data_IF_077708102950
#
_entry.id   IF_077708102950
#
_cell.length_a   1.000
_cell.length_b   1.000
_cell.length_c   1.000
_cell.angle_alpha   90.00
_cell.angle_beta   90.00
_cell.angle_gamma   90.00
#
_symmetry.space_group_name_H-M   'P 1'
#
loop_
_entity.id
_entity.type
_entity.pdbx_description
1 polymer ?
#
# COMPACT_ATOMS: atom_id res chain seq x y z
N UNK A 1 8.28 7.20 -17.81
CA UNK A 1 7.26 7.41 -17.02
C UNK A 1 7.07 7.42 -15.36
N UNK A 2 8.16 6.87 -14.79
CA UNK A 2 8.26 6.40 -13.49
C UNK A 2 9.19 7.74 -12.78
N UNK A 3 9.93 8.62 -13.13
CA UNK A 3 10.65 9.71 -12.47
C UNK A 3 9.36 10.68 -12.96
N UNK A 4 8.46 10.86 -13.42
CA UNK A 4 7.03 11.81 -13.43
C UNK A 4 6.13 11.24 -12.54
N UNK A 5 6.09 10.55 -11.33
CA UNK A 5 4.81 10.27 -10.77
C UNK A 5 5.16 11.20 -9.37
N UNK A 6 6.17 11.20 -8.74
CA UNK A 6 6.35 12.04 -7.48
C UNK A 6 5.79 13.59 -7.79
N UNK A 7 6.17 13.85 -9.41
CA UNK A 7 6.15 15.52 -9.22
C UNK A 7 4.55 15.41 -10.06
N UNK A 8 3.49 14.28 -10.81
CA UNK A 8 2.22 14.46 -10.91
C UNK A 8 1.32 14.16 -9.49
N UNK A 9 2.05 13.68 -8.89
CA UNK A 9 1.43 13.34 -7.41
C UNK A 9 1.85 14.94 -6.57
N UNK A 10 2.72 15.28 -6.54
CA UNK A 10 2.35 16.67 -6.42
C UNK A 10 1.76 17.36 -6.76
N UNK A 11 1.92 17.86 -8.34
CA UNK A 11 0.89 18.63 -9.03
C UNK A 11 -0.25 18.24 -8.54
N UNK A 12 -0.88 17.39 -8.54
CA UNK A 12 -2.64 17.01 -7.85
C UNK A 12 -2.56 17.27 -6.56
N UNK A 13 -1.91 17.04 -5.76
CA UNK A 13 -1.79 16.79 -4.54
C UNK A 13 -1.79 18.75 -4.20
N UNK A 14 -1.27 19.49 -4.76
CA UNK A 14 -1.41 21.18 -4.28
C UNK A 14 -2.15 21.58 -5.42
N UNK A 15 -2.57 21.49 -6.27
CA UNK A 15 -3.42 22.13 -7.11
C UNK A 15 -4.35 23.13 -6.93
N UNK A 16 -4.27 24.27 -7.41
CA UNK A 16 -5.06 25.29 -7.29
C UNK A 16 -4.59 26.61 -8.01
N UNK A 17 -6.00 27.16 -8.32
CA UNK A 17 -6.38 28.10 -9.85
C UNK A 17 -7.74 27.36 -10.32
N UNK A 18 -7.54 27.80 -11.75
CA UNK A 18 -8.96 27.55 -12.50
C UNK A 18 -8.45 26.08 -13.03
N UNK A 19 -9.64 25.11 -13.02
CA UNK A 19 -9.49 23.94 -13.30
C UNK A 19 -10.03 23.64 -15.05
N UNK A 20 -9.88 24.96 -15.80
CA UNK A 20 -10.34 24.73 -17.07
C UNK A 20 -8.82 25.33 -17.89
N UNK A 21 -7.75 26.25 -17.01
CA UNK A 21 -6.56 26.26 -17.76
C UNK A 21 -5.42 25.51 -16.68
N UNK A 22 -5.72 24.53 -15.69
CA UNK A 22 -5.26 23.75 -15.23
C UNK A 22 -5.07 22.59 -14.83
N UNK A 23 -5.14 21.52 -15.60
CA UNK A 23 -5.85 20.12 -15.93
C UNK A 23 -5.61 19.53 -14.42
N UNK A 24 -4.63 19.54 -13.62
CA UNK A 24 -4.58 18.61 -12.00
C UNK A 24 -5.25 19.20 -11.43
N UNK A 25 -6.21 20.61 -11.11
CA UNK A 25 -7.02 21.32 -10.17
C UNK A 25 -8.68 20.77 -10.38
N UNK A 26 -9.03 19.98 -11.87
CA UNK A 26 -10.07 19.04 -11.60
C UNK A 26 -10.03 18.02 -11.00
N UNK A 27 -8.91 17.37 -10.39
CA UNK A 27 -9.00 16.37 -8.91
C UNK A 27 -9.88 16.71 -7.78
N UNK A 28 -10.01 18.17 -7.63
CA UNK A 28 -10.95 18.38 -6.98
C UNK A 28 -12.14 18.97 -7.16
N UNK A 29 -12.65 18.95 -8.20
CA UNK A 29 -13.82 18.98 -8.85
C UNK A 29 -14.62 17.70 -9.02
N UNK A 30 -14.36 16.40 -9.45
CA UNK A 30 -14.65 15.84 -9.89
C UNK A 30 -14.68 15.08 -8.55
N UNK A 31 -14.37 15.39 -7.29
CA UNK A 31 -14.43 14.39 -5.90
C UNK A 31 -14.97 16.27 -4.89
N UNK A 32 -15.83 16.75 -4.95
CA UNK A 32 -16.18 18.14 -3.88
C UNK A 32 -16.66 17.72 -2.93
N UNK A 33 -16.30 15.99 -2.24
CA UNK A 33 -16.02 15.58 -0.73
C UNK A 33 -15.02 15.38 -0.51
N UNK A 34 -14.38 16.21 0.64
CA UNK A 34 -12.75 16.04 1.49
C UNK A 34 -12.79 14.24 1.76
N UNK A 35 -14.11 14.08 2.12
CA UNK A 35 -13.79 12.51 2.60
C UNK A 35 -13.78 11.59 1.39
N UNK A 36 -14.46 11.85 0.43
CA UNK A 36 -14.15 11.17 -1.02
C UNK A 36 -12.73 11.42 -1.37
N UNK A 37 -12.35 12.81 -1.46
CA UNK A 37 -11.05 12.91 -1.80
C UNK A 37 -9.74 12.05 -0.93
N UNK A 38 -9.90 12.18 0.34
CA UNK A 38 -9.02 11.21 0.78
C UNK A 38 -9.24 9.90 0.79
N UNK A 39 -10.10 9.06 0.37
CA UNK A 39 -10.44 7.74 -0.23
C UNK A 39 -9.68 7.74 -1.30
N UNK A 40 -9.75 8.77 -2.27
CA UNK A 40 -9.35 8.36 -3.69
C UNK A 40 -7.95 8.77 -3.55
N UNK A 41 -7.30 9.60 -2.62
CA UNK A 41 -5.93 9.60 -2.58
C UNK A 41 -5.21 8.72 -1.79
N UNK A 42 -5.63 8.18 -1.07
CA UNK A 42 -5.32 6.47 -0.44
C UNK A 42 -4.95 5.43 -1.31
N UNK A 43 -6.37 5.51 -2.01
CA UNK A 43 -6.54 4.36 -2.94
C UNK A 43 -5.09 4.41 -4.44
N UNK A 44 -5.56 6.29 -4.96
CA UNK A 44 -4.39 6.11 -6.00
C UNK A 44 -3.27 6.31 -5.50
N UNK A 45 -2.32 6.84 -4.41
CA UNK A 45 -1.04 7.03 -4.15
C UNK A 45 -0.50 6.14 -3.43
N UNK A 46 -1.41 5.38 -2.11
CA UNK A 46 -0.51 4.37 -1.25
C UNK A 46 -0.85 3.43 -1.26
N UNK A 47 -1.97 3.21 -2.66
CA UNK A 47 -2.67 1.83 -2.70
C UNK A 47 -3.46 1.01 -1.61
N UNK A 48 -3.47 1.46 -0.76
CA UNK A 48 -4.19 1.43 0.72
C UNK A 48 -5.89 2.11 0.38
N UNK A 49 -6.72 1.22 1.45
CA UNK A 49 -8.70 1.87 1.32
C UNK A 49 -8.48 2.50 2.51
N UNK A 50 -8.64 3.72 2.42
CA UNK A 50 -8.60 3.95 3.84
C UNK A 50 -10.51 4.35 4.26
N UNK A 51 -11.17 4.21 3.44
CA UNK A 51 -12.97 4.23 3.29
C UNK A 51 -13.04 3.11 4.35
N UNK A 52 -12.82 2.46 4.82
CA UNK A 52 -13.40 0.95 5.84
C UNK A 52 -12.82 1.49 7.39
N UNK A 53 -11.92 2.74 7.19
CA UNK A 53 -11.21 3.32 8.27
C UNK A 53 -12.57 4.84 8.83
N UNK A 54 -13.88 4.57 8.24
CA UNK A 54 -14.54 5.97 8.00
C UNK A 54 -15.31 5.65 9.31
N UNK A 55 -15.73 4.57 9.63
CA UNK A 55 -17.03 4.05 10.63
C UNK A 55 -15.70 3.45 12.31
N UNK A 56 -14.95 2.87 12.08
CA UNK A 56 -14.10 1.77 12.76
C UNK A 56 -12.68 1.86 12.52
N UNK A 57 -11.80 1.42 13.07
CA UNK A 57 -10.91 1.52 12.59
C UNK A 57 -10.45 0.28 11.73
N UNK A 58 -9.66 0.19 10.49
CA UNK A 58 -9.58 -0.51 9.79
C UNK A 58 -9.41 -2.23 10.48
N UNK A 59 -9.85 -3.23 10.06
CA UNK A 59 -10.08 -4.72 10.95
C UNK A 59 -8.86 -5.39 10.56
N UNK A 60 -8.29 -4.95 9.55
CA UNK A 60 -7.09 -6.13 8.58
C UNK A 60 -6.26 -5.39 8.18
N UNK A 61 -5.98 -3.90 8.67
CA UNK A 61 -5.20 -2.99 8.38
C UNK A 61 -4.38 -1.99 9.60
N UNK A 62 -3.49 -1.24 9.07
CA UNK A 62 -3.00 -0.32 10.92
C UNK A 62 -3.98 0.79 10.70
N UNK A 63 -4.67 1.02 9.60
CA UNK A 63 -5.17 2.49 9.65
C UNK A 63 -6.48 2.60 10.14
N UNK A 64 -6.66 3.42 11.13
CA UNK A 64 -7.48 4.23 12.21
C UNK A 64 -8.60 4.98 11.89
N UNK A 65 -9.63 5.34 12.23
CA UNK A 65 -10.53 6.16 12.15
C UNK A 65 -9.99 7.71 12.06
N UNK A 66 -8.80 8.05 12.97
CA UNK A 66 -8.42 9.47 13.01
C UNK A 66 -7.37 9.55 12.15
N UNK A 67 -7.00 8.22 11.22
CA UNK A 67 -5.98 8.57 10.07
C UNK A 67 -6.86 8.91 8.68
N UNK A 68 -8.27 8.60 8.71
CA UNK A 68 -9.28 8.51 7.65
C UNK A 68 -9.16 9.92 7.60
N UNK A 69 -10.31 10.51 9.22
CA UNK A 69 -10.90 11.56 9.21
C UNK A 69 -9.77 13.15 9.43
N UNK A 70 -8.77 12.40 9.50
CA UNK A 70 -7.62 13.47 9.79
C UNK A 70 -6.89 13.85 8.63
N UNK A 71 -6.92 13.04 7.64
CA UNK A 71 -7.16 13.02 6.03
C UNK A 71 -7.50 13.59 5.15
N UNK A 72 -9.02 13.14 6.01
CA UNK A 72 -10.12 14.40 5.29
C UNK A 72 -10.32 15.70 5.54
N UNK A 73 -9.70 16.02 6.74
CA UNK A 73 -9.90 17.42 7.05
C UNK A 73 -8.54 18.03 6.28
N UNK A 74 -7.83 17.61 6.05
CA UNK A 74 -6.15 18.49 5.18
C UNK A 74 -7.19 18.95 4.42
N UNK A 75 -8.52 18.18 3.41
CA UNK A 75 -8.61 18.38 2.01
C UNK A 75 -10.20 19.14 2.24
N UNK A 76 -10.75 19.18 3.89
CA UNK A 76 -11.48 20.15 4.21
C UNK A 76 -11.85 21.54 3.69
N UNK A 77 -10.02 22.13 3.43
CA UNK A 77 -9.55 23.38 3.16
C UNK A 77 -8.88 23.77 2.22
N UNK A 78 -10.06 22.73 1.34
CA UNK A 78 -9.72 23.28 -0.44
C UNK A 78 -10.95 23.59 -0.82
N UNK A 79 -11.61 24.75 -1.14
CA UNK A 79 -12.31 25.01 -2.04
C UNK A 79 -12.54 23.83 -3.68
N UNK A 80 -13.56 23.36 -3.34
CA UNK A 80 -13.80 22.69 -4.87
C UNK A 80 -14.14 22.76 -5.91
N UNK A 81 -15.12 24.16 -5.84
CA UNK A 81 -15.34 25.42 -6.80
C UNK A 81 -14.45 25.40 -8.30
N UNK A 82 -14.87 26.17 -8.97
CA UNK A 82 -14.28 26.25 -10.66
C UNK A 82 -12.39 26.69 -10.26
N UNK A 83 -12.70 27.64 -9.88
CA UNK A 83 -11.03 27.92 -9.10
C UNK A 83 -11.08 27.44 -7.64
N UNK A 84 -10.06 26.84 -7.56
CA UNK A 84 -9.61 25.98 -6.35
C UNK A 84 -8.80 26.63 -5.55
N UNK A 85 -9.50 27.07 -4.67
CA UNK A 85 -8.78 27.91 -3.08
C UNK A 85 -8.58 27.24 -1.97
N UNK A 86 -7.80 27.88 -1.43
CA UNK A 86 -7.28 27.23 0.51
C UNK A 86 -8.68 28.23 0.84
N UNK A 87 -9.76 27.14 1.69
CA UNK A 87 -10.73 27.53 2.48
C UNK A 87 -10.31 27.38 3.81
N UNK A 88 -9.84 28.32 4.43
CA UNK A 88 -9.78 28.43 6.12
C UNK A 88 -11.03 27.58 7.04
N UNK A 89 -11.74 27.92 6.70
CA UNK A 89 -13.32 27.94 7.33
C UNK A 89 -13.56 25.77 7.44
N UNK A 90 -13.05 25.52 6.44
CA UNK A 90 -13.27 23.71 6.26
C UNK A 90 -13.22 23.08 6.92
N UNK A 91 -13.84 22.52 7.04
CA UNK A 91 -14.08 20.77 8.30
C UNK A 91 -14.89 19.48 7.89
N UNK A 92 -14.37 18.48 8.79
CA UNK A 92 -14.91 17.63 8.58
C UNK A 92 -15.03 17.13 10.10
N UNK A 93 -16.11 16.58 10.51
CA UNK A 93 -16.91 16.21 11.78
C UNK A 93 -16.14 14.71 11.69
N UNK A 94 -15.15 14.53 13.10
CA UNK A 94 -15.18 12.83 12.85
C UNK A 94 -16.30 12.50 14.16
N UNK A 95 -16.93 11.35 13.65
CA UNK A 95 -17.65 10.73 13.88
C UNK A 95 -17.89 9.86 15.45
N UNK A 96 -16.87 9.66 16.27
CA UNK A 96 -16.77 9.00 17.38
C UNK A 96 -16.42 10.03 18.35
N UNK A 97 -16.13 11.30 18.25
CA UNK A 97 -15.61 12.11 18.96
C UNK A 97 -16.88 13.81 18.90
N UNK A 98 -17.36 13.44 17.77
CA UNK A 98 -18.28 14.89 17.82
C UNK A 98 -17.45 16.18 17.45
N UNK A 99 -15.90 15.98 17.82
CA UNK A 99 -15.71 17.08 17.24
C UNK A 99 -14.72 17.53 16.01
N UNK A 100 -14.41 18.80 15.53
CA UNK A 100 -13.61 18.92 13.94
C UNK A 100 -12.41 17.79 13.93
N UNK A 101 -12.63 17.34 13.08
CA UNK A 101 -11.30 16.35 12.71
C UNK A 101 -10.37 16.95 12.66
N UNK A 102 -9.03 16.82 13.15
CA UNK A 102 -7.63 17.43 12.72
C UNK A 102 -6.73 16.94 11.92
N UNK A 103 -6.01 17.82 11.39
CA UNK A 103 -5.63 17.17 9.97
C UNK A 103 -4.41 16.26 10.43
N UNK A 104 -3.90 15.42 9.67
CA UNK A 104 -3.47 13.94 9.98
C UNK A 104 -3.13 13.32 8.91
N UNK A 105 -1.68 13.20 8.75
CA UNK A 105 -0.77 12.42 7.71
C UNK A 105 -1.16 11.24 8.02
N UNK A 106 -1.91 10.01 7.23
CA UNK A 106 -2.17 8.50 8.02
C UNK A 106 -1.03 7.69 8.25
N UNK A 107 -1.31 7.01 9.26
CA UNK A 107 -0.16 6.57 9.93
C UNK A 107 1.19 7.47 10.65
N UNK A 108 1.19 8.26 10.58
CA UNK A 108 2.12 9.62 11.43
C UNK A 108 1.41 10.62 12.62
N UNK A 109 1.82 11.54 13.32
CA UNK A 109 1.72 12.15 14.21
C UNK A 109 0.01 13.40 13.37
N UNK A 110 -0.63 14.08 14.25
CA UNK A 110 -1.22 15.07 13.69
C UNK A 110 -0.54 16.32 13.11
N UNK A 111 -1.13 17.09 12.36
CA UNK A 111 -0.67 18.37 12.05
C UNK A 111 -0.72 19.11 13.30
N UNK A 112 0.71 20.19 13.63
CA UNK A 112 0.01 21.44 14.14
C UNK A 112 -1.20 22.15 13.95
N UNK A 113 -2.17 22.78 14.39
CA UNK A 113 -3.26 23.81 14.20
C UNK A 113 -2.83 24.80 13.84
N UNK A 114 -1.77 25.45 13.55
CA UNK A 114 -1.01 26.60 12.88
C UNK A 114 -1.09 25.89 11.15
N UNK A 115 -1.06 24.67 11.17
CA UNK A 115 -1.19 24.46 9.26
C UNK A 115 -2.55 24.31 9.29
N UNK A 116 -2.86 25.73 8.07
CA UNK A 116 -3.72 25.68 7.36
C UNK A 116 -4.40 24.69 6.34
N UNK A 117 -3.50 24.78 5.16
CA UNK A 117 -3.43 23.57 4.14
C UNK A 117 -3.58 22.28 3.93
N UNK A 118 -2.21 22.23 4.36
CA UNK A 118 -2.14 20.64 5.17
C UNK A 118 -1.68 19.24 4.04
N UNK A 119 -1.93 20.11 2.60
CA UNK A 119 -1.64 19.46 1.44
C UNK A 119 -0.08 19.50 1.11
N UNK A 120 1.02 20.42 1.47
CA UNK A 120 2.27 20.44 1.42
C UNK A 120 3.29 19.18 2.15
N UNK A 121 2.44 19.24 3.39
CA UNK A 121 3.00 18.21 3.98
C UNK A 121 2.70 16.34 3.56
N UNK A 122 1.41 16.73 2.99
CA UNK A 122 0.78 15.44 3.02
C UNK A 122 1.87 15.21 1.14
N UNK A 123 2.12 15.91 0.17
CA UNK A 123 2.84 16.01 -0.74
C UNK A 123 4.17 16.15 -0.48
N UNK A 124 4.90 16.02 0.72
CA UNK A 124 6.18 15.76 1.12
C UNK A 124 6.30 14.59 2.02
N UNK A 125 5.36 14.10 2.90
CA UNK A 125 5.12 12.43 3.13
C UNK A 125 5.01 11.54 2.16
N UNK A 126 4.19 11.91 1.33
CA UNK A 126 4.31 11.03 -0.12
C UNK A 126 4.88 10.44 -0.76
N UNK A 127 5.93 11.56 -1.18
CA UNK A 127 7.01 11.21 -2.08
C UNK A 127 8.28 11.09 -1.23
N UNK A 128 8.65 10.95 -0.14
CA UNK A 128 9.61 10.35 1.04
C UNK A 128 9.92 9.35 0.55
N UNK A 129 11.61 9.31 0.59
CA UNK A 129 11.76 8.20 0.12
C UNK A 129 11.71 6.59 1.22
N UNK A 130 11.11 7.34 2.49
CA UNK A 130 10.96 6.10 3.47
C UNK A 130 9.33 5.91 3.82
N UNK A 131 8.16 6.80 2.54
CA UNK A 131 7.03 6.20 2.55
C UNK A 131 6.84 5.06 1.60
N UNK A 132 6.35 3.56 2.66
CA UNK A 132 6.61 2.70 1.79
C UNK A 132 5.47 2.12 0.15
N UNK A 133 4.71 2.94 1.22
CA UNK A 133 3.67 2.36 0.10
C UNK A 133 3.14 3.59 -1.32
N UNK A 134 3.57 4.73 -1.74
CA UNK A 134 3.53 5.05 -3.26
C UNK A 134 4.23 4.58 -3.88
N UNK A 135 5.81 4.02 -3.71
CA UNK A 135 6.33 3.58 -4.42
C UNK A 135 5.63 1.79 -4.63
N UNK A 136 5.34 0.95 -4.06
CA UNK A 136 4.49 -0.12 -4.12
C UNK A 136 3.70 0.31 -4.94
N UNK A 137 2.48 1.03 -4.71
CA UNK A 137 1.33 0.98 -5.31
C UNK A 137 1.53 1.41 -6.81
N UNK A 138 2.55 2.41 -7.69
CA UNK A 138 2.99 2.81 -8.64
C UNK A 138 3.19 1.35 -9.16
N UNK A 139 4.62 0.54 -8.81
CA UNK A 139 4.99 -0.61 -9.20
C UNK A 139 3.86 -1.05 -9.52
N UNK A 140 2.98 -1.92 -8.23
CA UNK A 140 1.98 -2.55 -8.66
C UNK A 140 1.44 -2.11 -9.52
N UNK A 141 0.70 -1.05 -10.00
CA UNK A 141 -0.25 -1.17 -11.26
C UNK A 141 0.62 -0.60 -12.33
N UNK A 142 1.73 -0.37 -12.74
CA UNK A 142 2.64 -0.51 -14.07
C UNK A 142 3.05 -2.12 -14.47
N UNK A 143 3.10 -2.66 -13.25
CA UNK A 143 3.15 -4.10 -13.36
C UNK A 143 1.62 -4.83 -14.02
N UNK A 144 0.59 -4.48 -13.37
CA UNK A 144 -0.18 -4.93 -13.95
C UNK A 144 -0.76 -4.41 -15.12
N UNK A 145 -0.18 -3.18 -15.45
CA UNK A 145 -0.40 -3.03 -17.26
C UNK A 145 0.00 -3.46 -17.84
N UNK A 146 1.42 -3.88 -17.36
CA UNK A 146 1.98 -4.89 -18.37
C UNK A 146 2.07 -6.26 -18.64
N UNK A 147 1.50 -6.90 -17.68
CA UNK A 147 1.42 -8.25 -16.94
C UNK A 147 -0.01 -8.90 -17.00
N UNK A 148 -1.08 -8.04 -16.73
CA UNK A 148 -2.54 -8.25 -16.91
C UNK A 148 -3.21 -8.72 -15.02
N UNK A 149 -1.94 -8.92 -14.68
CA UNK A 149 -1.99 -8.24 -13.06
C UNK A 149 -0.92 -8.42 -12.07
N UNK A 150 -1.43 -7.80 -11.12
CA UNK A 150 -0.24 -7.16 -10.19
C UNK A 150 0.23 -7.88 -9.47
N UNK A 151 1.69 -7.92 -8.94
CA UNK A 151 2.06 -8.77 -8.07
C UNK A 151 1.47 -9.18 -6.92
N UNK A 152 0.99 -8.27 -6.16
CA UNK A 152 -0.21 -7.64 -5.08
C UNK A 152 -1.48 -7.63 -5.53
N UNK A 153 -2.52 -8.32 -5.21
CA UNK A 153 -3.70 -8.36 -5.43
C UNK A 153 -3.90 -6.89 -4.45
N UNK A 154 -4.69 -5.77 -5.08
CA UNK A 154 -5.24 -4.50 -4.40
C UNK A 154 -5.91 -4.81 -2.84
N UNK A 155 -6.81 -5.76 -2.79
CA UNK A 155 -7.14 -6.43 -1.56
C UNK A 155 -6.61 -6.60 -0.37
N UNK A 156 -5.05 -6.74 -0.61
CA UNK A 156 -4.32 -7.12 -0.17
C UNK A 156 -2.92 -6.55 0.12
N UNK A 157 -3.08 -5.11 -0.39
CA UNK A 157 -2.33 -4.17 -0.50
C UNK A 157 -2.03 -3.83 1.14
N UNK A 158 -2.00 -4.29 1.95
CA UNK A 158 -2.25 -3.77 3.66
C UNK A 158 -0.60 -3.89 4.25
N UNK A 159 -0.50 -3.51 4.93
CA UNK A 159 1.04 -3.08 5.81
C UNK A 159 1.53 -4.67 6.31
N UNK A 160 0.72 -5.55 6.62
CA UNK A 160 0.74 -7.00 7.04
C UNK A 160 1.10 -7.92 6.01
N UNK A 161 1.51 -7.84 4.62
CA UNK A 161 1.58 -8.93 4.03
C UNK A 161 2.96 -9.23 3.77
N UNK A 162 3.72 -10.07 4.81
CA UNK A 162 4.52 -11.31 4.58
C UNK A 162 4.54 -12.12 3.21
N UNK A 163 4.64 -12.16 2.31
CA UNK A 163 4.24 -13.58 1.67
C UNK A 163 5.45 -13.28 0.25
N UNK A 164 5.74 -14.50 -0.35
CA UNK A 164 6.78 -14.30 -1.69
C UNK A 164 6.53 -12.92 -2.97
N UNK A 165 5.07 -12.82 -3.00
CA UNK A 165 4.70 -12.01 -3.74
C UNK A 165 5.09 -10.44 -3.58
N UNK A 166 5.21 -10.29 -1.97
CA UNK A 166 5.33 -8.57 -1.43
C UNK A 166 6.72 -8.69 -1.07
N UNK A 167 7.93 -9.86 -1.40
CA UNK A 167 8.80 -9.75 -1.68
C UNK A 167 9.71 -9.45 -3.25
N UNK A 168 9.03 -9.70 -4.21
CA UNK A 168 9.24 -8.99 -5.31
C UNK A 168 8.38 -7.45 -5.52
N UNK A 169 7.80 -7.26 -5.24
CA UNK A 169 7.19 -5.97 -5.00
C UNK A 169 7.88 -4.85 -4.47
N UNK A 170 8.70 -5.28 -3.13
CA UNK A 170 9.50 -4.63 -2.18
C UNK A 170 10.67 -4.25 -2.98
N UNK A 171 11.27 -5.48 -3.81
CA UNK A 171 12.74 -5.04 -4.28
C UNK A 171 12.29 -4.19 -5.30
N UNK A 172 11.22 -4.51 -6.46
CA UNK A 172 10.71 -3.77 -7.37
C UNK A 172 10.99 -2.07 -6.86
N UNK A 173 10.18 -2.02 -6.11
CA UNK A 173 9.63 -0.51 -5.61
C UNK A 173 10.98 0.26 -5.18
N UNK A 174 12.10 -0.55 -4.41
CA UNK A 174 13.23 -0.21 -3.45
C UNK A 174 13.88 0.32 -5.10
N UNK A 175 14.18 -0.47 -5.81
CA UNK A 175 14.71 -0.26 -7.77
C UNK A 175 14.14 1.15 -7.99
N UNK A 176 12.88 1.21 -8.06
CA UNK A 176 11.82 2.74 -8.60
C UNK A 176 12.33 3.59 -7.66
N UNK A 177 12.67 3.77 -6.44
CA UNK A 177 13.08 4.67 -5.89
C UNK A 177 14.62 5.10 -5.56
N UNK A 178 15.60 4.09 -5.52
CA UNK A 178 16.78 3.83 -5.84
C UNK A 178 17.08 4.63 -7.30
N UNK A 179 16.44 4.49 -8.55
CA UNK A 179 16.80 4.57 -9.61
C UNK A 179 15.56 5.29 -10.51
N UNK A 180 15.00 6.51 -9.97
CA UNK A 180 13.54 6.54 -10.89
C UNK A 180 13.84 6.85 -12.31
N UNK A 181 15.36 7.12 -13.04
CA UNK A 181 15.06 6.93 -14.62
C UNK A 181 15.42 5.62 -14.82
N UNK A 182 16.10 4.90 -14.21
CA UNK A 182 16.19 3.50 -14.65
C UNK A 182 14.44 2.65 -14.53
N UNK A 183 13.70 2.94 -13.94
CA UNK A 183 12.55 2.52 -14.30
C UNK A 183 11.96 3.36 -15.32
N UNK A 184 12.39 4.55 -16.17
CA UNK A 184 12.08 4.74 -17.75
C UNK A 184 12.27 4.17 -18.38
N UNK A 185 13.67 2.96 -18.52
CA UNK A 185 14.33 2.30 -19.56
C UNK A 185 13.73 0.87 -19.48
N UNK A 186 12.05 0.80 -19.11
CA UNK A 186 12.23 -0.72 -19.94
C UNK A 186 11.37 -0.51 -21.53
N UNK A 187 12.25 -0.55 -22.27
CA UNK A 187 11.56 -0.66 -23.65
C UNK A 187 10.80 -1.26 -23.64
N UNK A 188 8.90 -0.97 -23.91
CA UNK A 188 7.91 -1.92 -23.60
C UNK A 188 8.00 -2.02 -25.26
N UNK A 189 8.70 -1.85 -26.24
CA UNK A 189 8.08 -2.61 -27.77
C UNK A 189 9.16 -3.59 -27.39
N UNK A 190 10.37 -3.71 -27.62
CA UNK A 190 11.11 -5.17 -27.53
C UNK A 190 11.14 -6.42 -26.55
N UNK A 191 10.89 -5.76 -25.49
CA UNK A 191 10.94 -7.11 -24.29
C UNK A 191 9.56 -8.22 -23.91
N UNK A 192 8.28 -7.70 -24.47
CA UNK A 192 6.61 -8.05 -25.06
C UNK A 192 7.35 -9.59 -25.11
N UNK A 193 7.84 -9.44 -26.60
CA UNK A 193 8.31 -10.87 -27.47
C UNK A 193 9.38 -11.61 -26.65
N UNK A 194 10.35 -11.45 -25.99
CA UNK A 194 10.84 -12.30 -25.05
C UNK A 194 10.45 -12.62 -23.49
N UNK A 195 9.23 -11.49 -22.68
CA UNK A 195 8.88 -12.57 -21.37
C UNK A 195 7.62 -13.26 -22.04
N UNK A 196 6.54 -13.03 -23.29
CA UNK A 196 6.38 -13.92 -23.86
C UNK A 196 6.46 -15.34 -24.07
N UNK A 197 7.88 -15.36 -24.62
CA UNK A 197 8.62 -16.34 -24.46
C UNK A 197 8.96 -17.13 -23.02
N UNK A 198 8.93 -16.33 -21.88
CA UNK A 198 9.83 -16.83 -20.73
C UNK A 198 8.24 -16.75 -19.64
N UNK A 199 7.22 -16.16 -19.86
CA UNK A 199 5.98 -16.84 -19.36
C UNK A 199 5.32 -18.06 -19.84
N UNK A 200 5.67 -18.82 -20.84
CA UNK A 200 5.84 -20.21 -21.32
C UNK A 200 6.56 -21.00 -20.00
N UNK A 201 7.90 -20.27 -19.53
CA UNK A 201 9.02 -21.32 -18.96
C UNK A 201 8.65 -22.04 -17.80
N UNK A 202 7.43 -22.00 -16.99
CA UNK A 202 7.05 -22.13 -15.83
C UNK A 202 5.85 -23.29 -16.24
N UNK A 203 6.23 -24.34 -17.46
CA UNK A 203 5.85 -25.03 -17.96
C UNK A 203 6.22 -26.14 -19.06
N UNK A 204 7.68 -26.46 -18.80
CA UNK A 204 8.75 -27.74 -18.63
C UNK A 204 9.65 -27.48 -18.36
N UNK A 205 9.93 -27.88 -17.76
CA UNK A 205 10.80 -28.89 -16.68
C UNK A 205 11.01 -29.77 -16.01
N UNK A 206 10.69 -31.57 -16.18
CA UNK A 206 11.29 -32.63 -15.26
C UNK A 206 12.24 -32.53 -15.16
N UNK A 207 12.63 -31.83 -13.82
CA UNK A 207 13.49 -32.13 -12.54
C UNK A 207 12.83 -33.07 -11.50
N UNK A 208 12.84 -34.36 -11.52
CA UNK A 208 12.69 -34.89 -10.22
C UNK A 208 13.76 -34.42 -9.57
N UNK A 209 12.78 -34.06 -8.58
CA UNK A 209 13.32 -34.03 -6.71
C UNK A 209 13.00 -35.36 -6.08
N UNK A 210 13.92 -36.31 -5.72
CA UNK A 210 13.37 -37.85 -5.37
C UNK A 210 13.29 -37.43 -3.67
N UNK A 211 12.04 -36.81 -3.31
CA UNK A 211 11.65 -37.01 -1.50
C UNK A 211 11.25 -38.16 -1.26
N UNK A 212 12.23 -38.65 -0.73
CA UNK A 212 12.32 -39.49 -0.04
C UNK A 212 11.15 -39.94 1.32
N UNK A 213 10.03 -39.93 1.18
CA UNK A 213 8.83 -39.92 2.40
C UNK A 213 9.01 -41.15 3.22
N UNK A 214 9.49 -41.74 4.28
CA UNK A 214 8.76 -42.82 5.40
C UNK A 214 7.61 -42.74 5.40
N UNK A 215 6.63 -43.91 4.39
CA UNK A 215 5.02 -44.03 4.55
C UNK A 215 4.84 -44.01 5.96
N UNK A 216 3.72 -43.57 6.25
CA UNK A 216 2.75 -43.87 7.65
C UNK A 216 1.39 -43.22 6.89
N UNK A 217 0.29 -43.56 6.53
CA UNK A 217 -0.94 -43.21 6.80
C UNK A 217 -2.32 -42.15 7.32
N UNK A 218 -2.46 -41.54 6.96
CA UNK A 218 -3.50 -41.33 7.41
C UNK A 218 -4.50 -39.71 7.47
N UNK A 219 -5.24 -39.47 6.24
CA UNK A 219 -5.80 -38.84 6.20
C UNK A 219 -7.33 -38.42 7.30
N UNK A 220 -7.20 -37.69 7.86
CA UNK A 220 -9.21 -37.00 7.54
C UNK A 220 -9.07 -35.75 8.31
N UNK A 221 -10.08 -34.47 7.78
CA UNK A 221 -9.82 -33.05 8.47
C UNK A 221 -10.92 -33.27 9.47
N UNK A 222 -10.63 -32.02 9.93
CA UNK A 222 -11.89 -31.23 10.72
C UNK A 222 -11.28 -29.80 11.74
N UNK A 223 -12.54 -28.66 11.73
CA UNK A 223 -11.79 -27.72 12.04
C UNK A 223 -11.91 -27.02 13.22
N UNK A 224 -11.22 -25.99 13.39
CA UNK A 224 -11.56 -25.23 14.28
C UNK A 224 -11.54 -25.29 15.81
N UNK A 225 -11.49 -24.22 16.92
CA UNK A 225 -10.51 -22.76 16.90
C UNK A 225 -10.21 -22.39 17.94
N UNK A 226 -9.23 -21.19 18.16
CA UNK A 226 -8.46 -20.48 18.81
C UNK A 226 -7.74 -20.85 20.51
N UNK A 227 -7.07 -20.91 20.81
CA UNK A 227 -6.87 -19.94 22.09
C UNK A 227 -5.09 -19.01 22.35
N UNK A 228 -5.26 -18.00 23.17
CA UNK A 228 -3.90 -17.16 23.20
C UNK A 228 -3.08 -17.72 24.28
N UNK A 229 -1.73 -16.98 24.38
CA UNK A 229 -0.93 -16.94 25.59
C UNK A 229 0.28 -18.12 25.66
N UNK A 230 1.50 -18.28 25.76
CA UNK A 230 2.30 -17.17 26.56
C UNK A 230 3.81 -17.64 26.21
N UNK A 231 4.42 -16.68 26.49
CA UNK A 231 6.08 -16.66 26.85
C UNK A 231 6.65 -17.71 27.31
N UNK A 232 7.87 -18.23 27.54
CA UNK A 232 9.35 -18.50 28.16
C UNK A 232 9.82 -19.84 28.32
N UNK A 233 10.85 -19.53 27.63
CA UNK A 233 11.93 -20.41 28.50
C UNK A 233 12.53 -21.62 28.35
N UNK A 234 13.47 -21.91 27.50
CA UNK A 234 14.62 -23.19 26.96
C UNK A 234 14.78 -24.28 29.01
N UNK A 235 14.63 -25.50 28.85
CA UNK A 235 16.07 -25.57 28.34
C UNK A 235 16.39 -27.33 28.10
N UNK A 236 17.74 -27.36 27.35
CA UNK A 236 18.14 -28.42 26.92
C UNK A 236 18.35 -29.96 27.99
N UNK A 237 18.11 -31.17 27.06
CA UNK A 237 19.28 -32.48 27.64
C UNK A 237 19.38 -33.15 26.67
N UNK A 238 20.68 -33.63 27.35
CA UNK A 238 21.09 -34.37 26.62
C UNK A 238 21.19 -35.73 25.84
N UNK A 239 22.32 -36.33 24.43
CA UNK A 239 21.86 -37.51 24.25
C UNK A 239 22.98 -38.31 24.66
N UNK A 240 22.25 -39.89 25.39
CA UNK A 240 23.09 -40.76 25.70
C UNK A 240 22.94 -42.15 25.04
N UNK A 241 24.32 -42.30 23.83
CA UNK A 241 24.22 -43.49 23.32
C UNK A 241 24.29 -44.78 24.34
N UNK A 242 23.65 -45.78 23.61
CA UNK A 242 23.67 -47.19 24.03
C UNK A 242 23.49 -48.12 22.69
N UNK A 243 24.11 -49.20 22.55
CA UNK A 243 24.12 -49.93 21.26
C UNK A 243 22.92 -51.23 21.10
N UNK A 244 22.69 -52.05 20.27
CA UNK A 244 21.34 -52.57 20.53
C UNK A 244 22.37 -54.33 20.17
N UNK A 245 21.95 -55.48 20.74
CA UNK A 245 22.52 -56.88 20.54
C UNK A 245 21.86 -57.34 19.61
N UNK A 246 22.66 -58.33 18.83
CA UNK A 246 21.84 -58.85 17.29
C UNK A 246 21.15 -60.25 18.09
N UNK A 247 19.62 -60.34 17.62
CA UNK A 247 19.54 -61.64 16.50
C UNK A 247 18.42 -61.45 16.55
#
# INVERSE_FOLDING_TARGET
MVSATPKLARSVIRASGDSHEYGPANFYRTTGDPRKQAEFMSELFMGSRLRCANCHNHPLDRWTQDDYHGLAAIFARVDSGRVIEINPSGRVIHPRTFETAVPRIPGEQFLPRTVVDGRDELAKWLKSPDNPFFSRAIVNRLWKRMMGRGPVDRRRFSCHESGDSSGLLDKLAGISRKRPQAATHIEVKRRQRQLRRSANATRNKSETVSIHTPSGNGWNPRCSPMRFRTCSAWPSVTATNRPAPAR
#
